data_IF_858596643786
#
_entry.id   IF_858596643786
#
_cell.length_a   1.000
_cell.length_b   1.000
_cell.length_c   1.000
_cell.angle_alpha   90.00
_cell.angle_beta   90.00
_cell.angle_gamma   90.00
#
_symmetry.space_group_name_H-M   'P 1'
#
loop_
_entity.id
_entity.type
_entity.pdbx_description
1 polymer ?
#
# COMPACT_ATOMS: atom_id res chain seq x y z
N UNK A 1 34.75 -65.60 23.45
CA UNK A 1 34.35 -64.91 24.19
C UNK A 1 33.26 -63.91 24.26
N UNK A 2 32.44 -64.13 25.18
CA UNK A 2 31.43 -63.71 25.19
C UNK A 2 31.10 -62.21 25.16
N UNK A 3 30.95 -61.33 23.70
CA UNK A 3 29.83 -60.26 23.85
C UNK A 3 28.93 -59.90 25.29
N UNK A 4 28.86 -59.10 26.01
CA UNK A 4 28.34 -58.96 27.02
C UNK A 4 27.24 -57.82 26.53
N UNK A 5 26.35 -57.96 25.98
CA UNK A 5 25.36 -57.33 25.89
C UNK A 5 24.62 -56.07 27.17
N UNK A 6 25.51 -54.63 27.50
CA UNK A 6 25.04 -53.52 28.60
C UNK A 6 23.59 -53.61 28.15
N UNK A 7 23.31 -54.15 29.02
CA UNK A 7 21.63 -53.90 29.41
C UNK A 7 21.54 -52.22 30.08
N UNK A 8 21.19 -51.51 29.55
CA UNK A 8 21.13 -49.74 29.67
C UNK A 8 20.14 -49.89 30.79
N UNK A 9 20.09 -49.62 32.08
CA UNK A 9 19.41 -49.26 33.01
C UNK A 9 18.80 -47.99 32.50
N UNK A 10 17.13 -48.23 33.58
CA UNK A 10 16.01 -47.16 33.10
C UNK A 10 16.82 -46.29 33.85
N UNK A 11 16.95 -45.50 33.12
CA UNK A 11 17.20 -43.46 33.99
C UNK A 11 16.50 -43.33 35.24
N UNK A 12 17.06 -43.31 36.33
CA UNK A 12 16.40 -43.15 37.81
C UNK A 12 15.39 -41.36 37.93
N UNK A 13 14.28 -42.05 37.93
CA UNK A 13 13.30 -40.92 38.48
C UNK A 13 13.77 -39.28 38.72
N UNK A 14 14.88 -39.31 39.16
CA UNK A 14 15.63 -37.86 39.72
C UNK A 14 16.64 -37.30 38.44
N UNK A 15 16.92 -37.90 37.46
CA UNK A 15 17.13 -37.56 36.15
C UNK A 15 16.20 -37.44 35.59
N UNK A 16 14.96 -38.05 35.28
CA UNK A 16 13.78 -36.90 34.81
C UNK A 16 13.34 -35.81 35.40
N UNK A 17 13.16 -35.80 36.12
CA UNK A 17 13.17 -34.48 37.06
C UNK A 17 14.14 -33.19 36.94
N UNK A 18 15.30 -33.93 36.88
CA UNK A 18 16.37 -32.97 36.31
C UNK A 18 16.16 -32.07 35.29
N UNK A 19 15.95 -33.00 34.41
CA UNK A 19 16.02 -32.98 32.77
C UNK A 19 14.43 -32.02 32.69
N UNK A 20 13.26 -32.37 33.39
CA UNK A 20 12.20 -31.08 33.40
C UNK A 20 12.52 -30.01 33.86
N UNK A 21 13.24 -29.83 35.08
CA UNK A 21 13.36 -28.97 35.60
C UNK A 21 14.45 -28.03 35.05
N UNK A 22 15.48 -28.35 33.86
CA UNK A 22 16.41 -27.87 33.40
C UNK A 22 15.49 -27.20 32.20
N UNK A 23 14.84 -28.22 31.50
CA UNK A 23 13.73 -27.56 30.02
C UNK A 23 12.70 -26.21 30.31
N UNK A 24 11.83 -26.68 32.09
CA UNK A 24 11.50 -25.18 32.92
C UNK A 24 12.41 -23.93 33.00
N UNK A 25 13.23 -24.62 33.21
CA UNK A 25 14.01 -23.07 33.34
C UNK A 25 14.50 -22.83 32.53
N UNK A 26 14.67 -23.27 31.27
CA UNK A 26 15.16 -22.32 29.70
C UNK A 26 14.17 -22.47 28.84
N UNK A 27 12.62 -22.98 29.27
CA UNK A 27 11.53 -21.94 29.30
C UNK A 27 11.67 -20.56 29.37
N UNK A 28 11.46 -20.51 30.69
CA UNK A 28 11.21 -19.02 31.38
C UNK A 28 12.13 -18.21 31.05
N UNK A 29 13.54 -18.96 30.89
CA UNK A 29 14.63 -18.16 30.56
C UNK A 29 14.27 -17.55 28.85
N UNK A 30 14.22 -18.35 28.37
CA UNK A 30 13.16 -17.73 27.17
C UNK A 30 12.12 -16.92 26.50
N UNK A 31 11.60 -17.12 27.52
CA UNK A 31 9.80 -15.89 27.89
C UNK A 31 10.54 -14.64 27.88
N UNK A 32 11.74 -14.91 29.46
CA UNK A 32 12.38 -13.80 30.25
C UNK A 32 13.36 -12.70 28.68
N UNK A 33 13.62 -13.64 27.48
CA UNK A 33 14.57 -12.69 26.90
C UNK A 33 13.67 -12.40 25.43
N UNK A 34 12.43 -12.83 25.59
CA UNK A 34 11.84 -13.10 24.16
C UNK A 34 10.78 -12.09 24.17
N UNK A 35 10.30 -12.11 25.75
CA UNK A 35 9.54 -11.12 25.84
C UNK A 35 7.75 -11.10 25.76
N UNK A 36 7.16 -10.98 26.34
CA UNK A 36 5.50 -10.82 25.75
C UNK A 36 5.03 -9.71 25.05
N UNK A 37 6.42 -9.49 24.07
CA UNK A 37 6.39 -8.15 23.37
C UNK A 37 5.20 -8.35 22.07
N UNK A 38 4.99 -7.69 21.52
CA UNK A 38 4.07 -7.54 19.93
C UNK A 38 4.98 -7.94 19.24
N UNK A 39 4.66 -9.24 18.81
CA UNK A 39 5.29 -9.63 17.80
C UNK A 39 4.91 -9.47 16.51
N UNK A 40 5.70 -8.67 15.39
CA UNK A 40 5.50 -8.40 14.27
C UNK A 40 5.04 -7.00 13.70
N UNK A 41 4.49 -6.05 14.90
CA UNK A 41 3.95 -4.93 14.27
C UNK A 41 4.87 -3.56 13.78
N UNK A 42 6.14 -3.54 14.62
CA UNK A 42 6.98 -2.74 15.20
C UNK A 42 7.60 -2.13 13.54
N UNK A 43 8.14 -3.32 12.89
CA UNK A 43 8.58 -3.28 11.44
C UNK A 43 7.77 -2.83 10.59
N UNK A 44 6.13 -3.25 10.43
CA UNK A 44 5.36 -2.75 9.54
C UNK A 44 4.64 -1.27 9.64
N UNK A 45 4.51 -0.82 11.12
CA UNK A 45 4.28 0.01 11.55
C UNK A 45 5.63 1.53 11.31
N UNK A 46 6.95 1.15 11.31
CA UNK A 46 7.98 1.68 10.89
C UNK A 46 7.63 2.19 9.45
N UNK A 47 7.91 0.91 8.61
CA UNK A 47 7.71 1.30 7.03
C UNK A 47 6.10 1.60 6.63
N UNK A 48 5.04 1.66 7.56
CA UNK A 48 3.72 2.51 6.85
C UNK A 48 4.34 4.30 7.04
N UNK A 49 4.94 4.45 8.46
CA UNK A 49 5.12 5.36 8.67
C UNK A 49 6.26 6.29 7.79
N UNK A 50 6.86 5.54 7.09
CA UNK A 50 8.29 5.69 6.09
C UNK A 50 7.71 6.56 4.98
N UNK A 51 6.74 5.34 4.44
CA UNK A 51 5.66 5.65 3.43
C UNK A 51 4.78 7.18 3.15
N UNK A 52 3.89 7.04 4.45
CA UNK A 52 3.38 8.39 4.54
C UNK A 52 4.61 9.72 5.00
N UNK A 53 5.54 9.66 5.31
CA UNK A 53 6.72 11.11 4.99
C UNK A 53 6.66 10.84 3.78
N UNK A 54 7.65 9.97 3.31
CA UNK A 54 7.42 10.30 1.67
C UNK A 54 6.62 10.77 0.61
N UNK A 55 5.62 10.29 0.97
CA UNK A 55 4.06 10.93 0.67
C UNK A 55 3.97 12.81 0.93
N UNK A 56 4.13 13.18 1.85
CA UNK A 56 3.88 13.99 2.44
C UNK A 56 5.38 15.24 2.12
N UNK A 57 6.20 14.68 2.46
CA UNK A 57 7.50 15.19 1.44
C UNK A 57 7.09 15.54 0.07
N UNK A 58 6.95 15.10 -0.94
CA UNK A 58 6.41 15.48 -2.45
C UNK A 58 5.12 15.90 -2.04
N UNK A 59 4.27 15.67 -1.34
CA UNK A 59 3.22 16.49 -1.72
C UNK A 59 3.82 18.26 -1.11
N UNK A 60 4.40 18.23 -0.18
CA UNK A 60 4.79 19.86 0.37
C UNK A 60 5.97 20.43 -0.98
N UNK A 61 6.84 19.18 -1.16
CA UNK A 61 7.43 19.95 -1.94
C UNK A 61 6.28 20.53 -3.38
N UNK A 62 5.55 19.35 -3.83
CA UNK A 62 4.68 19.61 -4.96
C UNK A 62 3.74 21.29 -4.64
N UNK A 63 3.25 21.59 -3.78
CA UNK A 63 2.59 22.22 -2.96
C UNK A 63 3.52 24.22 -2.95
N UNK A 64 4.70 23.99 -2.59
CA UNK A 64 5.60 24.68 -2.51
C UNK A 64 6.20 25.05 -3.90
N UNK A 65 5.94 24.47 -5.18
CA UNK A 65 6.13 23.93 -6.46
C UNK A 65 4.78 25.34 -7.54
N UNK A 66 3.65 24.56 -6.94
CA UNK A 66 2.70 25.64 -7.21
C UNK A 66 2.13 26.61 -7.00
N UNK A 67 2.89 27.30 -5.81
CA UNK A 67 2.00 28.26 -5.00
C UNK A 67 3.65 29.15 -5.02
N UNK A 68 4.87 28.79 -5.72
CA UNK A 68 6.07 29.87 -5.19
C UNK A 68 6.60 29.98 -6.42
N UNK A 69 6.47 31.74 -6.75
CA UNK A 69 7.47 31.87 -7.50
C UNK A 69 8.81 31.61 -7.76
N UNK A 70 9.55 30.93 -9.02
CA UNK A 70 10.92 30.37 -8.93
C UNK A 70 11.76 30.45 -10.53
N UNK A 71 12.97 30.46 -10.33
CA UNK A 71 13.92 30.20 -11.79
C UNK A 71 13.47 29.14 -12.46
N UNK A 72 12.65 28.41 -13.30
CA UNK A 72 12.71 27.28 -14.00
C UNK A 72 13.83 27.24 -14.71
N UNK A 73 14.60 28.03 -15.95
CA UNK A 73 15.50 28.27 -16.27
C UNK A 73 16.72 29.51 -16.28
N UNK A 74 17.02 30.26 -15.52
CA UNK A 74 17.89 31.66 -15.99
C UNK A 74 18.26 31.75 -16.74
N UNK A 75 18.85 30.78 -17.94
CA UNK A 75 19.55 31.24 -19.30
C UNK A 75 18.46 31.16 -19.90
N UNK A 76 17.54 31.05 -20.37
CA UNK A 76 16.41 30.65 -21.25
C UNK A 76 15.64 31.92 -20.67
N UNK A 77 15.75 32.73 -19.58
CA UNK A 77 14.40 33.61 -18.75
C UNK A 77 12.91 33.09 -18.70
N UNK A 78 12.93 31.29 -18.39
CA UNK A 78 12.03 31.14 -18.23
C UNK A 78 11.81 30.73 -16.53
N UNK A 79 10.61 31.53 -16.39
CA UNK A 79 10.18 31.35 -14.73
C UNK A 79 8.97 30.45 -14.71
N UNK A 80 8.75 30.29 -13.32
CA UNK A 80 7.53 29.36 -12.81
C UNK A 80 6.92 30.40 -12.06
N UNK A 81 5.56 30.12 -12.41
CA UNK A 81 4.65 31.24 -11.51
C UNK A 81 3.48 30.69 -10.66
N UNK A 82 2.97 30.71 -9.76
CA UNK A 82 2.19 30.58 -8.72
C UNK A 82 0.54 30.26 -9.46
N UNK A 83 0.12 28.49 -8.86
CA UNK A 83 -0.52 28.23 -10.19
C UNK A 83 -2.19 29.79 -10.08
N UNK A 84 -2.47 29.75 -9.35
CA UNK A 84 -3.86 30.35 -8.83
C UNK A 84 -3.39 32.01 -9.97
N UNK A 85 -2.02 32.27 -10.07
CA UNK A 85 -1.84 33.48 -10.89
C UNK A 85 -2.44 33.28 -12.54
N UNK A 86 -1.19 31.80 -12.84
CA UNK A 86 -1.35 31.08 -14.56
C UNK A 86 -2.71 30.98 -14.82
N UNK A 87 -3.91 30.66 -14.09
CA UNK A 87 -4.81 30.55 -13.72
C UNK A 87 -5.66 31.96 -14.36
N UNK A 88 -5.44 32.89 -13.35
CA UNK A 88 -6.34 34.46 -13.68
C UNK A 88 -5.88 35.24 -14.94
N UNK A 89 -4.65 34.80 -15.46
CA UNK A 89 -3.79 35.17 -16.66
C UNK A 89 -4.44 34.54 -18.44
N UNK A 90 -4.48 33.00 -17.35
CA UNK A 90 -4.82 32.27 -18.87
C UNK A 90 -6.25 32.55 -19.17
N UNK A 91 -7.03 32.76 -17.90
CA UNK A 91 -8.59 33.87 -18.32
C UNK A 91 -8.67 34.52 -18.98
N UNK A 92 -8.17 35.66 -18.51
CA UNK A 92 -7.81 37.22 -18.85
C UNK A 92 -7.13 36.87 -20.71
N UNK A 93 -6.08 36.10 -20.95
CA UNK A 93 -5.93 36.44 -22.05
C UNK A 93 -6.60 35.00 -23.64
N UNK A 94 -7.64 33.94 -22.33
CA UNK A 94 -8.90 33.36 -23.57
C UNK A 94 -9.82 34.40 -23.66
N UNK A 95 -10.43 35.31 -22.40
CA UNK A 95 -11.30 36.56 -23.10
C UNK A 95 -10.81 37.45 -24.38
N UNK A 96 -9.55 37.85 -23.90
CA UNK A 96 -9.00 38.36 -25.19
C UNK A 96 -9.19 37.80 -26.81
N UNK A 97 -9.32 36.73 -26.90
CA UNK A 97 -8.98 35.28 -27.96
C UNK A 97 -10.88 35.19 -28.22
N UNK A 98 -10.63 35.16 -29.97
CA UNK A 98 -12.03 35.06 -30.22
C UNK A 98 -12.50 33.73 -30.50
N UNK A 99 -13.18 32.81 -29.58
CA UNK A 99 -13.59 31.64 -30.07
C UNK A 99 -13.47 30.58 -31.16
N UNK A 100 -12.68 29.63 -30.99
CA UNK A 100 -12.61 28.77 -31.81
C UNK A 100 -13.59 28.11 -32.09
N UNK A 101 -14.38 27.39 -33.41
CA UNK A 101 -15.06 26.64 -33.92
C UNK A 101 -14.37 24.87 -32.81
N UNK A 102 -15.01 24.47 -32.21
CA UNK A 102 -15.18 23.22 -31.89
C UNK A 102 -14.63 22.54 -32.93
N UNK A 103 -14.24 21.28 -33.33
CA UNK A 103 -13.89 20.29 -33.89
C UNK A 103 -15.82 19.96 -34.18
N UNK A 104 -15.44 19.30 -35.82
CA UNK A 104 -16.61 18.96 -35.70
C UNK A 104 -16.80 16.91 -34.59
N UNK A 105 -18.12 17.06 -34.07
CA UNK A 105 -18.43 16.19 -33.28
C UNK A 105 -18.47 15.00 -34.25
N UNK A 106 -18.01 13.85 -34.57
CA UNK A 106 -18.21 13.09 -35.07
C UNK A 106 -18.76 12.06 -34.09
N UNK A 107 -20.18 11.99 -34.85
CA UNK A 107 -20.55 10.69 -34.09
C UNK A 107 -20.38 9.26 -33.50
N UNK A 108 -20.28 9.15 -32.33
CA UNK A 108 -19.41 7.49 -32.31
C UNK A 108 -20.13 7.12 -33.61
N UNK A 109 -19.72 6.10 -34.05
CA UNK A 109 -20.24 5.43 -35.09
C UNK A 109 -21.13 4.31 -34.16
N UNK A 110 -22.49 4.05 -34.18
CA UNK A 110 -23.08 3.17 -33.27
C UNK A 110 -22.59 1.78 -33.67
N UNK A 111 -21.91 2.03 -32.50
CA UNK A 111 -21.18 0.00 -32.39
C UNK A 111 -22.83 -0.71 -31.65
N UNK A 112 -22.90 -1.22 -32.74
CA UNK A 112 -24.71 -1.60 -32.81
C UNK A 112 -24.50 -2.76 -31.78
N UNK A 113 -25.30 -2.38 -30.51
CA UNK A 113 -25.48 -3.46 -29.75
C UNK A 113 -26.29 -4.61 -30.09
N UNK A 114 -25.79 -5.77 -30.18
CA UNK A 114 -26.76 -6.70 -30.12
C UNK A 114 -27.73 -6.48 -28.69
N UNK A 115 -29.17 -6.13 -29.19
CA UNK A 115 -30.11 -6.12 -28.53
C UNK A 115 -29.86 -6.62 -27.00
N UNK A 116 -30.44 -5.83 -25.61
CA UNK A 116 -30.67 -6.25 -24.57
C UNK A 116 -31.99 -6.19 -24.56
N UNK A 117 -32.20 -7.44 -23.69
CA UNK A 117 -33.68 -7.96 -23.24
C UNK A 117 -34.86 -8.29 -23.63
N UNK A 118 -35.04 -9.65 -23.96
CA UNK A 118 -36.72 -9.52 -23.40
C UNK A 118 -36.71 -11.27 -22.54
N UNK A 119 -37.33 -10.52 -21.47
CA UNK A 119 -37.40 -10.99 -20.18
C UNK A 119 -38.73 -11.62 -20.07
N UNK A 120 -38.42 -13.30 -20.18
CA UNK A 120 -40.03 -14.07 -20.36
C UNK A 120 -39.99 -14.50 -18.94
N UNK A 121 -41.28 -14.51 -18.43
CA UNK A 121 -41.88 -15.15 -17.04
C UNK A 121 -41.83 -16.11 -17.45
N UNK A 122 -41.38 -16.64 -16.35
CA UNK A 122 -42.16 -18.24 -15.81
C UNK A 122 -43.41 -18.64 -16.08
N UNK A 123 -43.64 -19.64 -16.86
CA UNK A 123 -45.44 -20.64 -17.24
C UNK A 123 -45.79 -20.88 -15.73
N UNK A 124 -47.25 -20.98 -16.16
CA UNK A 124 -48.03 -21.85 -15.39
C UNK A 124 -47.88 -22.85 -15.41
N UNK A 125 -48.21 -23.96 -14.56
CA UNK A 125 -48.28 -25.04 -14.58
C UNK A 125 -49.19 -25.87 -14.73
N UNK A 126 -49.54 -26.71 -15.48
CA UNK A 126 -50.76 -27.68 -15.51
C UNK A 126 -51.00 -29.26 -14.32
N UNK A 127 -51.46 -28.88 -13.55
CA UNK A 127 -52.06 -30.40 -12.65
C UNK A 127 -52.87 -30.28 -12.15
#
# INVERSE_FOLDING_TARGET
MANTEQFQSPAPFSTWVGVVLLFALFGVIVVAVIGPGPRGDTYERMRAEERVKKLKDVRDEEAKALTSYAWVDKSKGTVRLPIDRAMELTVADLAKKKPASAYPIVAPESSAAPGGVALASPAPSPS
#
